data_IF_917823169197
#
_entry.id   IF_917823169197
#
_cell.length_a   1.000
_cell.length_b   1.000
_cell.length_c   1.000
_cell.angle_alpha   90.00
_cell.angle_beta   90.00
_cell.angle_gamma   90.00
#
_symmetry.space_group_name_H-M   'P 1'
#
loop_
_entity.id
_entity.type
_entity.pdbx_description
1 polymer ?
#
# COMPACT_ATOMS: atom_id res chain seq x y z
N UNK A 1 14.68 21.47 30.35
CA UNK A 1 13.75 20.89 28.78
C UNK A 1 13.27 19.90 28.49
N UNK A 2 12.39 19.39 28.21
CA UNK A 2 12.32 17.75 27.99
C UNK A 2 11.92 18.43 26.40
N UNK A 3 12.83 17.64 25.36
CA UNK A 3 11.82 17.86 23.81
C UNK A 3 10.88 16.57 24.14
N UNK A 4 10.23 16.55 23.91
CA UNK A 4 8.80 15.62 23.81
C UNK A 4 8.95 15.34 22.41
N UNK A 5 9.67 14.50 22.56
CA UNK A 5 9.79 13.39 21.45
C UNK A 5 8.40 12.92 20.71
N UNK A 6 7.66 13.83 19.79
CA UNK A 6 6.55 13.10 19.40
C UNK A 6 6.50 11.69 18.72
N UNK A 7 6.61 10.90 19.37
CA UNK A 7 6.32 9.49 18.82
C UNK A 7 4.78 9.33 18.10
N UNK A 8 4.76 9.79 17.10
CA UNK A 8 3.78 9.79 16.02
C UNK A 8 4.18 8.14 15.48
N UNK A 9 3.55 7.59 16.13
CA UNK A 9 3.35 6.22 15.45
C UNK A 9 3.45 6.22 13.58
N UNK A 10 3.88 6.07 13.01
CA UNK A 10 3.27 6.27 11.52
C UNK A 10 2.07 5.69 10.89
N UNK A 11 1.26 6.34 10.32
CA UNK A 11 0.01 5.71 9.69
C UNK A 11 0.43 4.54 9.10
N UNK A 12 0.33 3.64 9.43
CA UNK A 12 0.20 1.98 8.95
C UNK A 12 0.21 1.85 7.45
N UNK A 13 -0.82 2.85 7.03
CA UNK A 13 -0.79 2.46 5.34
C UNK A 13 0.22 3.76 4.95
N UNK A 14 0.56 4.55 5.29
CA UNK A 14 1.99 5.11 5.14
C UNK A 14 3.10 4.30 4.87
N UNK A 15 3.50 3.32 5.99
CA UNK A 15 4.61 2.81 6.61
C UNK A 15 4.21 1.44 5.35
N UNK A 16 3.22 0.91 4.91
CA UNK A 16 3.18 0.14 4.00
C UNK A 16 2.99 0.25 2.26
N UNK A 17 3.01 1.55 1.81
CA UNK A 17 3.42 2.53 0.53
C UNK A 17 4.39 3.21 0.64
N UNK A 18 5.26 3.22 1.74
CA UNK A 18 6.54 3.50 2.09
C UNK A 18 7.28 2.13 1.54
N UNK A 19 7.23 1.26 2.03
CA UNK A 19 8.52 -0.38 2.28
C UNK A 19 7.78 -0.81 1.00
N UNK A 20 6.74 -0.93 -0.23
CA UNK A 20 6.73 -1.36 -1.13
C UNK A 20 7.57 -0.77 -2.62
N UNK A 21 7.78 0.61 -2.01
CA UNK A 21 8.14 1.26 -2.62
C UNK A 21 9.98 1.06 -2.25
N UNK A 22 9.98 1.09 -1.68
CA UNK A 22 11.67 0.60 -1.31
C UNK A 22 12.20 -0.42 -1.81
N UNK A 23 11.07 -1.59 -1.55
CA UNK A 23 11.25 -2.59 -2.18
C UNK A 23 11.69 -2.66 -4.09
N UNK A 24 10.35 -2.02 -3.93
CA UNK A 24 10.31 -1.82 -5.80
C UNK A 24 11.59 -1.07 -6.45
N UNK A 25 12.45 -0.27 -5.85
CA UNK A 25 13.32 0.41 -6.00
C UNK A 25 14.68 0.13 -5.27
N UNK A 26 14.66 -1.18 -4.63
CA UNK A 26 15.85 -1.82 -3.99
C UNK A 26 17.01 -1.88 -4.65
N UNK A 27 17.05 -2.53 -6.17
CA UNK A 27 18.09 -2.08 -6.95
C UNK A 27 18.39 -1.15 -7.59
N UNK A 28 17.91 0.03 -7.48
CA UNK A 28 18.11 1.14 -8.27
C UNK A 28 19.09 2.06 -6.97
N UNK A 29 20.00 2.60 -7.98
CA UNK A 29 21.10 3.50 -6.81
C UNK A 29 20.36 4.53 -5.96
N UNK A 30 20.40 4.90 -4.93
CA UNK A 30 20.42 6.16 -4.07
C UNK A 30 19.11 7.34 -5.38
N UNK A 31 20.05 7.87 -5.83
CA UNK A 31 19.88 8.98 -6.48
C UNK A 31 18.57 8.42 -7.65
N UNK A 32 18.65 7.82 -7.80
CA UNK A 32 17.20 7.21 -8.38
C UNK A 32 15.73 6.65 -7.30
N UNK A 33 16.37 5.68 -6.80
CA UNK A 33 14.98 5.15 -5.32
C UNK A 33 14.45 6.23 -4.26
N UNK A 34 15.08 7.21 -4.43
CA UNK A 34 14.80 8.22 -3.08
C UNK A 34 13.82 8.73 -3.82
N UNK A 35 13.70 9.70 -4.84
CA UNK A 35 12.55 10.48 -5.53
C UNK A 35 10.89 9.40 -5.37
N UNK A 36 11.71 8.19 -6.18
CA UNK A 36 10.57 7.40 -6.94
C UNK A 36 9.97 6.81 -5.21
N UNK A 37 10.60 6.64 -4.34
CA UNK A 37 9.80 6.08 -2.73
C UNK A 37 9.69 7.33 -2.57
N UNK A 38 9.93 8.39 -2.49
CA UNK A 38 9.19 10.30 -1.67
C UNK A 38 8.12 10.17 -2.64
N UNK A 39 7.66 10.02 -3.53
CA UNK A 39 6.83 10.66 -4.57
C UNK A 39 5.49 10.12 -4.27
N UNK A 40 4.96 8.41 -4.14
CA UNK A 40 4.13 8.13 -3.17
C UNK A 40 3.58 7.94 -1.90
N UNK A 41 4.81 8.01 -1.37
CA UNK A 41 4.51 8.61 0.17
C UNK A 41 3.95 9.56 0.36
N UNK A 42 4.82 10.68 -0.53
CA UNK A 42 3.94 12.31 -0.75
C UNK A 42 2.08 12.59 -1.03
N UNK A 43 1.70 11.08 -1.89
CA UNK A 43 0.97 11.55 -2.26
C UNK A 43 0.10 10.31 -1.28
N UNK A 44 -0.05 9.44 -0.60
CA UNK A 44 -0.70 8.19 0.55
C UNK A 44 -0.84 9.72 1.61
N UNK A 45 0.32 10.40 2.00
CA UNK A 45 0.59 11.40 2.87
C UNK A 45 -1.29 12.40 2.99
N UNK A 46 -1.14 13.07 1.49
CA UNK A 46 -2.17 13.76 0.84
C UNK A 46 -3.24 13.19 1.18
N UNK A 47 -3.65 12.07 0.75
CA UNK A 47 -4.94 11.38 0.61
C UNK A 47 -5.36 10.95 2.38
N UNK A 48 -4.42 10.63 3.34
CA UNK A 48 -4.31 10.53 4.73
C UNK A 48 -5.23 11.71 5.36
N UNK A 49 -4.40 13.01 4.87
CA UNK A 49 -4.79 14.28 5.54
C UNK A 49 -6.55 14.48 4.92
N UNK A 50 -6.53 14.93 3.64
CA UNK A 50 -7.60 15.02 3.14
C UNK A 50 -8.81 13.65 3.03
N UNK A 51 -8.44 12.64 3.96
CA UNK A 51 -9.62 11.41 4.08
C UNK A 51 -10.29 11.32 2.99
N UNK A 52 -9.35 10.68 1.58
CA UNK A 52 -9.63 10.17 1.13
C UNK A 52 -9.09 8.74 0.95
N UNK A 53 -9.88 7.99 2.08
CA UNK A 53 -9.70 6.94 1.84
C UNK A 53 -9.95 5.69 0.30
N UNK A 54 -10.79 5.93 -0.77
CA UNK A 54 -11.20 5.24 -2.08
C UNK A 54 -10.34 5.45 -2.63
N UNK A 55 -9.12 6.61 -2.62
CA UNK A 55 -7.93 7.08 -3.76
C UNK A 55 -6.31 6.63 -2.69
N UNK A 56 -6.71 6.28 -1.64
CA UNK A 56 -5.85 5.76 -0.82
C UNK A 56 -5.52 4.02 -0.81
N UNK A 57 -6.63 3.42 -1.12
CA UNK A 57 -6.80 2.24 -1.28
C UNK A 57 -6.89 2.15 -2.88
N UNK A 58 -6.37 2.96 -3.62
CA UNK A 58 -6.57 2.47 -5.22
C UNK A 58 -4.76 2.27 -5.16
N UNK A 59 -3.87 3.61 -4.80
CA UNK A 59 -2.98 3.56 -4.31
C UNK A 59 -1.81 2.46 -3.76
N UNK A 60 -2.39 2.21 -2.62
CA UNK A 60 -1.77 0.50 -1.90
C UNK A 60 -2.12 -0.51 -2.74
N UNK A 61 -2.53 -0.17 -3.16
CA UNK A 61 -3.58 -1.17 -4.42
C UNK A 61 -2.68 -1.68 -5.98
N UNK A 62 -2.88 -0.53 -6.18
CA UNK A 62 -0.94 -0.21 -7.07
C UNK A 62 0.07 -1.11 -7.00
N UNK A 63 0.46 -0.10 -5.02
CA UNK A 63 1.58 -0.24 -5.04
C UNK A 63 2.28 -1.93 -4.77
N UNK A 64 1.29 -2.43 -4.41
CA UNK A 64 1.04 -3.78 -4.78
C UNK A 64 1.31 -4.89 -5.67
N UNK A 65 0.62 -4.24 -6.65
CA UNK A 65 1.17 -5.16 -8.27
C UNK A 65 2.77 -5.00 -8.05
N UNK A 66 3.71 -3.67 -7.96
CA UNK A 66 4.85 -4.09 -7.89
C UNK A 66 5.71 -4.75 -7.21
N UNK A 67 5.16 -5.45 -5.81
CA UNK A 67 5.21 -6.35 -4.97
C UNK A 67 5.09 -7.75 -5.43
N UNK A 68 4.53 -8.42 -6.64
CA UNK A 68 3.59 -9.25 -6.92
C UNK A 68 4.86 -9.39 -8.59
N UNK A 69 5.60 -8.42 -9.31
CA UNK A 69 5.86 -8.42 -10.19
C UNK A 69 8.03 -9.49 -9.69
N UNK A 70 7.76 -8.64 -8.26
CA UNK A 70 9.18 -8.92 -7.63
C UNK A 70 9.27 -10.30 -7.04
N UNK A 71 10.47 -11.21 -7.20
CA UNK A 71 10.28 -12.28 -7.26
C UNK A 71 11.09 -12.82 -5.95
N UNK A 72 11.01 -11.85 -5.22
CA UNK A 72 11.83 -11.94 -3.78
C UNK A 72 10.87 -11.67 -2.60
N UNK A 73 9.70 -10.91 -2.72
CA UNK A 73 8.93 -10.66 -1.97
C UNK A 73 8.03 -11.79 -0.95
N UNK A 74 7.96 -12.12 -0.19
CA UNK A 74 7.59 -13.53 0.49
C UNK A 74 6.16 -13.26 0.65
N UNK A 75 5.85 -14.25 0.47
CA UNK A 75 4.36 -14.19 0.65
C UNK A 75 3.68 -13.71 1.78
N UNK A 76 4.35 -13.78 2.84
CA UNK A 76 3.94 -13.45 4.53
C UNK A 76 4.07 -11.46 3.91
N UNK A 77 4.69 -10.79 3.09
CA UNK A 77 4.62 -9.50 3.30
C UNK A 77 3.49 -8.88 2.54
N UNK A 78 3.43 -10.06 1.38
CA UNK A 78 2.12 -9.85 0.35
C UNK A 78 0.73 -10.07 1.53
N UNK A 79 0.48 -10.80 2.62
CA UNK A 79 -0.64 -11.23 3.22
C UNK A 79 -1.07 -10.00 4.12
N UNK A 80 0.43 -9.77 4.89
CA UNK A 80 -0.05 -8.36 5.29
C UNK A 80 0.25 -7.34 4.83
N UNK A 81 0.48 -6.80 4.08
CA UNK A 81 0.19 -5.59 3.14
C UNK A 81 -1.35 -5.29 2.61
N UNK A 82 -2.13 -6.56 2.51
CA UNK A 82 -3.58 -7.09 2.14
C UNK A 82 -4.10 -6.65 2.86
N UNK A 83 -3.98 -7.18 4.04
CA UNK A 83 -4.66 -7.24 5.50
C UNK A 83 -4.66 -5.32 5.99
N UNK A 84 -3.62 -4.41 5.59
CA UNK A 84 -3.61 -3.26 6.31
C UNK A 84 -4.83 -2.76 4.95
N UNK A 85 -4.84 -3.24 3.79
CA UNK A 85 -5.89 -2.29 3.02
C UNK A 85 -7.60 -2.92 3.34
N UNK A 86 -7.78 -4.08 3.86
CA UNK A 86 -8.60 -4.85 3.96
C UNK A 86 -9.06 -3.63 5.39
N UNK A 87 -8.35 -3.38 6.19
CA UNK A 87 -8.57 -2.35 7.39
C UNK A 87 -8.72 -1.19 6.86
N UNK A 88 -8.52 -0.75 5.93
CA UNK A 88 -8.64 0.66 5.41
C UNK A 88 -10.18 0.98 5.24
N UNK A 89 -11.34 -0.06 4.97
CA UNK A 89 -12.71 -0.38 5.14
C UNK A 89 -12.95 0.25 6.47
N UNK A 90 -12.11 -0.03 7.49
CA UNK A 90 -12.55 0.51 9.01
C UNK A 90 -12.53 2.31 8.98
N UNK A 91 -11.83 2.80 8.23
CA UNK A 91 -11.56 4.45 8.30
C UNK A 91 -12.50 5.05 7.59
N UNK A 92 -13.23 4.34 6.88
CA UNK A 92 -14.15 4.96 6.10
C UNK A 92 -15.72 5.31 6.64
N UNK A 93 -15.99 6.87 6.60
CA UNK A 93 -17.65 6.96 7.23
C UNK A 93 -19.00 6.57 6.45
N UNK A 94 -18.87 5.88 5.22
CA UNK A 94 -19.88 5.89 4.67
C UNK A 94 -19.77 4.46 3.78
N UNK A 95 -21.07 4.12 4.09
CA UNK A 95 -21.37 2.29 4.02
C UNK A 95 -20.76 2.18 2.12
N UNK A 96 -21.26 3.16 1.29
CA UNK A 96 -20.88 3.33 0.00
C UNK A 96 -19.57 3.08 -0.23
N UNK A 97 -19.24 3.81 -0.01
CA UNK A 97 -17.36 4.01 0.18
C UNK A 97 -16.62 2.95 0.36
N UNK A 98 -16.96 2.54 1.66
CA UNK A 98 -16.90 0.85 2.10
C UNK A 98 -16.88 -0.42 1.10
N UNK A 99 -18.65 0.14 0.37
CA UNK A 99 -18.44 -0.97 -0.56
C UNK A 99 -17.73 -0.81 -1.97
N UNK A 100 -17.26 0.12 -2.25
CA UNK A 100 -16.47 0.84 -3.29
C UNK A 100 -15.17 0.32 -2.81
N UNK A 101 -14.63 0.52 -2.00
CA UNK A 101 -12.92 -0.22 -1.51
C UNK A 101 -12.71 -1.55 -1.55
N UNK A 102 -13.62 -2.42 -1.00
CA UNK A 102 -14.46 -3.49 -0.86
C UNK A 102 -14.32 -4.35 -2.12
N UNK A 103 -14.79 -4.11 -3.01
CA UNK A 103 -14.81 -4.49 -4.72
C UNK A 103 -13.46 -4.10 -5.43
N UNK A 104 -13.07 -2.75 -4.87
CA UNK A 104 -11.33 -2.88 -5.57
C UNK A 104 -10.46 -3.95 -4.93
N UNK A 105 -10.89 -3.97 -3.82
CA UNK A 105 -9.61 -5.26 -2.93
C UNK A 105 -10.14 -6.80 -3.89
N UNK A 106 -11.55 -6.88 -3.59
CA UNK A 106 -12.05 -8.26 -4.36
C UNK A 106 -11.89 -8.91 -5.80
N UNK A 107 -11.78 -7.33 -6.36
CA UNK A 107 -11.66 -7.28 -8.33
C UNK A 107 -9.71 -7.67 -7.99
N UNK A 108 -9.09 -7.23 -7.27
CA UNK A 108 -7.79 -7.46 -7.07
C UNK A 108 -7.76 -8.71 -6.83
N UNK A 109 -7.67 -8.90 -5.66
CA UNK A 109 -7.69 -10.97 -5.43
C UNK A 109 -8.36 -11.54 -6.51
N UNK A 110 -9.16 -11.14 -7.26
CA UNK A 110 -10.02 -12.15 -7.97
C UNK A 110 -9.02 -12.37 -9.27
N UNK A 111 -8.44 -11.29 -9.63
CA UNK A 111 -7.56 -11.13 -10.82
C UNK A 111 -6.21 -12.13 -10.19
N UNK A 112 -5.47 -12.13 -9.08
CA UNK A 112 -4.26 -13.00 -8.58
C UNK A 112 -4.79 -14.35 -8.40
N UNK A 113 -5.77 -14.81 -8.12
CA UNK A 113 -6.22 -16.09 -8.24
C UNK A 113 -6.95 -16.83 -9.79
N UNK A 114 -6.88 -16.12 -10.46
CA UNK A 114 -7.46 -16.68 -11.97
C UNK A 114 -5.67 -16.57 -12.65
N UNK A 115 -4.61 -15.45 -12.18
CA UNK A 115 -3.42 -15.97 -12.70
C UNK A 115 -2.10 -16.44 -11.73
N UNK A 116 -2.95 -17.58 -11.39
CA UNK A 116 -2.50 -19.55 -10.95
C UNK A 116 -1.31 -19.93 -12.21
N UNK A 117 -0.12 -19.20 -12.87
CA UNK A 117 0.36 -19.85 -13.82
C UNK A 117 0.46 -21.19 -13.85
N UNK A 118 -0.52 -21.70 -14.50
CA UNK A 118 0.00 -23.24 -15.16
C UNK A 118 1.09 -23.57 -15.22
N UNK A 119 2.41 -23.76 -14.39
CA UNK A 119 3.55 -24.41 -14.69
C UNK A 119 3.23 -25.54 -15.20
N UNK A 120 3.57 -25.72 -16.63
CA UNK A 120 3.78 -26.72 -17.52
C UNK A 120 5.70 -26.74 -17.54
#
# INVERSE_FOLDING_TARGET
MATIVNTMEEEPMLAVVRSIAQLAWADAGAEVADPEVARPCAEAQQQILAGRWLDMASLMLASADLLLLSPSTPDKDLECVLTVICNLVTKVGSEDEALEIAKLICAKLTHQLGEKPMLR
#
